data_IF_034524364313
#
_entry.id   IF_034524364313
#
_cell.length_a   1.000
_cell.length_b   1.000
_cell.length_c   1.000
_cell.angle_alpha   90.00
_cell.angle_beta   90.00
_cell.angle_gamma   90.00
#
_symmetry.space_group_name_H-M   'P 1'
#
loop_
_entity.id
_entity.type
_entity.pdbx_description
1 polymer ?
#
# COMPACT_ATOMS: atom_id res chain seq x y z
N UNK A 1 11.88 -10.87 6.65
CA UNK A 1 11.68 -9.43 6.29
C UNK A 1 10.75 -9.32 7.62
N UNK A 2 10.88 -7.75 7.91
CA UNK A 2 10.44 -6.97 9.15
C UNK A 2 9.20 -6.66 8.86
N UNK A 3 8.33 -6.84 9.54
CA UNK A 3 6.68 -6.31 9.73
C UNK A 3 6.79 -4.94 9.83
N UNK A 4 5.99 -4.09 9.34
CA UNK A 4 5.46 -3.15 9.34
C UNK A 4 4.36 -2.64 10.77
N UNK A 5 3.98 -1.93 11.55
CA UNK A 5 3.31 -1.23 12.11
C UNK A 5 2.24 -0.05 11.48
N UNK A 6 1.30 -0.33 11.04
CA UNK A 6 0.53 0.49 10.92
C UNK A 6 -0.32 1.26 11.77
N UNK A 7 -0.97 2.13 11.66
CA UNK A 7 -1.57 3.16 12.26
C UNK A 7 -2.97 3.92 10.80
N UNK A 8 -4.24 4.07 11.50
CA UNK A 8 -5.52 4.44 10.72
C UNK A 8 -5.07 5.80 10.64
N UNK A 9 -5.07 6.08 9.14
CA UNK A 9 -3.97 7.62 8.44
C UNK A 9 -2.65 7.27 8.19
N UNK A 10 -2.15 6.06 8.04
CA UNK A 10 -0.87 6.09 7.34
C UNK A 10 -1.02 5.72 6.43
N UNK A 11 0.14 6.77 5.22
CA UNK A 11 0.31 6.37 4.10
C UNK A 11 1.13 5.44 3.71
N UNK A 12 1.12 4.45 2.49
CA UNK A 12 2.70 3.65 2.14
C UNK A 12 1.81 3.59 0.64
N UNK A 13 3.79 3.48 -0.08
CA UNK A 13 3.50 3.36 -1.06
C UNK A 13 3.90 1.79 -1.05
N UNK A 14 2.93 0.80 -1.82
CA UNK A 14 3.23 -0.88 -1.84
C UNK A 14 3.94 -0.87 -3.44
N UNK A 15 5.50 -1.34 -2.80
CA UNK A 15 6.05 -1.91 -3.78
C UNK A 15 6.19 -3.33 -4.53
N UNK A 16 5.49 -4.36 -3.96
CA UNK A 16 5.03 -5.84 -4.34
C UNK A 16 3.40 -6.41 -3.39
N UNK A 17 3.12 -7.19 -4.27
CA UNK A 17 2.00 -7.81 -3.87
C UNK A 17 2.09 -9.40 -3.71
N UNK A 18 1.89 -10.27 -3.03
CA UNK A 18 2.27 -11.64 -3.10
C UNK A 18 0.46 -12.49 -2.83
N UNK A 19 0.76 -13.19 -3.83
CA UNK A 19 -0.78 -13.97 -3.51
C UNK A 19 -1.31 -14.54 -2.80
N UNK A 20 -0.38 -14.80 -1.48
CA UNK A 20 -1.15 -14.75 0.05
C UNK A 20 -1.41 -14.19 0.51
N UNK A 21 -1.58 -12.67 0.20
CA UNK A 21 -2.36 -11.76 0.47
C UNK A 21 -1.31 -10.45 1.58
N UNK A 22 -0.05 -10.97 1.25
CA UNK A 22 1.13 -10.16 2.09
C UNK A 22 1.54 -9.37 0.94
N UNK A 23 1.62 -7.60 1.79
CA UNK A 23 2.18 -6.66 0.64
C UNK A 23 3.27 -6.44 1.36
N UNK A 24 4.34 -6.40 0.01
CA UNK A 24 5.67 -5.33 0.65
C UNK A 24 5.53 -3.77 -0.02
N UNK A 25 6.05 -2.64 1.33
CA UNK A 25 5.93 -1.26 1.30
C UNK A 25 6.61 -0.27 1.84
N UNK A 26 6.27 0.76 1.79
CA UNK A 26 7.33 1.68 2.57
C UNK A 26 7.09 3.17 3.15
N UNK A 27 6.54 2.80 4.28
CA UNK A 27 5.41 3.62 5.10
C UNK A 27 6.01 5.34 4.51
N UNK A 28 5.22 6.19 4.17
CA UNK A 28 5.77 7.39 3.79
C UNK A 28 6.40 8.16 4.97
N UNK A 29 5.51 8.40 6.36
CA UNK A 29 6.01 9.11 7.42
C UNK A 29 7.31 8.92 7.87
N UNK A 30 8.09 7.36 7.54
CA UNK A 30 9.25 7.26 8.25
C UNK A 30 10.77 6.24 7.51
N UNK A 31 9.93 6.43 6.11
CA UNK A 31 10.59 5.68 5.25
C UNK A 31 11.30 3.85 5.97
N UNK A 32 10.26 3.29 6.26
CA UNK A 32 10.44 2.34 6.72
C UNK A 32 9.97 1.37 5.48
N UNK A 33 10.76 0.55 5.38
CA UNK A 33 10.21 -0.91 4.45
C UNK A 33 9.72 -1.76 5.38
N UNK A 34 8.88 -2.91 4.73
CA UNK A 34 8.42 -4.46 5.74
C UNK A 34 7.00 -4.36 4.60
N UNK A 35 7.03 -5.66 5.55
CA UNK A 35 5.56 -6.55 5.19
C UNK A 35 4.38 -6.15 5.83
N UNK A 36 3.11 -6.10 5.71
CA UNK A 36 1.89 -6.09 5.82
C UNK A 36 0.47 -6.58 5.34
N UNK A 37 -0.35 -7.09 6.04
CA UNK A 37 -1.51 -7.60 4.99
C UNK A 37 -2.07 -6.83 4.52
N UNK A 38 -2.99 -6.67 3.33
CA UNK A 38 -3.54 -6.57 2.24
C UNK A 38 -4.75 -5.50 2.96
N UNK A 39 -5.45 -6.50 4.02
CA UNK A 39 -6.53 -6.32 4.29
C UNK A 39 -6.68 -4.77 5.10
N UNK A 40 -5.26 -4.47 5.37
CA UNK A 40 -4.73 -2.97 6.57
C UNK A 40 -4.96 -1.93 5.77
N UNK A 41 -4.92 -1.86 4.43
CA UNK A 41 -4.95 -0.73 3.52
C UNK A 41 -5.62 -0.68 2.44
N UNK A 42 -6.91 0.64 2.41
CA UNK A 42 -7.37 0.52 0.63
C UNK A 42 -6.04 1.49 0.02
N UNK A 43 -6.61 1.09 -1.14
CA UNK A 43 -5.85 1.48 -2.47
C UNK A 43 -7.33 3.30 -2.46
N UNK A 44 -5.42 4.11 -2.91
CA UNK A 44 -6.20 5.40 -3.11
C UNK A 44 -6.45 5.42 -4.31
N UNK A 45 -7.53 5.42 -5.09
CA UNK A 45 -7.39 5.22 -6.71
C UNK A 45 -7.15 6.61 -6.83
N UNK A 46 -6.46 6.79 -7.68
CA UNK A 46 -6.25 7.75 -8.19
C UNK A 46 -6.89 8.18 -9.56
N UNK A 47 -7.31 9.40 -9.11
CA UNK A 47 -8.91 10.30 -10.14
C UNK A 47 -7.39 10.70 -11.07
N UNK A 48 -6.97 9.69 -11.76
CA UNK A 48 -6.44 10.10 -12.92
C UNK A 48 -6.30 8.79 -13.95
N UNK A 49 -7.41 7.98 -14.30
CA UNK A 49 -7.88 6.93 -15.28
C UNK A 49 -8.41 8.16 -15.90
N UNK A 50 -8.34 8.57 -17.65
CA UNK A 50 -8.69 9.22 -18.39
C UNK A 50 -9.33 8.69 -18.46
N UNK A 51 -11.21 8.39 -18.48
CA UNK A 51 -12.14 7.60 -18.77
C UNK A 51 -12.23 8.14 -20.25
N UNK A 52 -11.65 7.46 -21.28
CA UNK A 52 -12.18 7.17 -22.70
C UNK A 52 -13.21 6.93 -22.97
N UNK A 53 -14.04 7.41 -22.45
CA UNK A 53 -15.79 7.68 -23.12
C UNK A 53 -15.91 8.62 -24.30
N UNK A 54 -15.48 7.53 -25.99
CA UNK A 54 -15.91 7.59 -27.02
C UNK A 54 -15.60 6.33 -27.96
#
# INVERSE_FOLDING_TARGET
KRSLRLQIGDLLIVNRAESNGQCEGILVKSNRQGTFPFTYVEFLDDENEPTNEN
#
